data_IF_333918424596
#
_entry.id   IF_333918424596
#
_cell.length_a   1.000
_cell.length_b   1.000
_cell.length_c   1.000
_cell.angle_alpha   90.00
_cell.angle_beta   90.00
_cell.angle_gamma   90.00
#
_symmetry.space_group_name_H-M   'P 1'
#
loop_
_entity.id
_entity.type
_entity.pdbx_description
1 polymer ?
#
# COMPACT_ATOMS: atom_id res chain seq x y z
N UNK A 1 4.49 17.86 16.49
CA UNK A 1 4.11 17.50 15.31
C UNK A 1 4.78 16.37 15.00
N UNK A 2 4.79 14.99 14.69
CA UNK A 2 5.15 14.07 14.31
C UNK A 2 4.00 12.63 14.47
N UNK A 3 3.16 12.56 13.70
CA UNK A 3 2.44 11.52 13.45
C UNK A 3 2.03 11.68 11.45
N UNK A 4 2.39 12.36 10.96
CA UNK A 4 2.47 11.90 9.75
C UNK A 4 3.27 11.42 9.06
N UNK A 5 3.55 10.28 9.90
CA UNK A 5 4.40 9.28 9.07
C UNK A 5 4.00 7.79 8.30
N UNK A 6 2.46 8.12 8.18
CA UNK A 6 1.25 6.87 7.64
C UNK A 6 0.58 6.75 6.40
N UNK A 7 0.38 8.29 6.68
CA UNK A 7 -0.81 9.28 6.27
C UNK A 7 -0.80 8.74 4.28
N UNK A 8 0.40 8.64 3.91
CA UNK A 8 0.63 8.19 2.47
C UNK A 8 0.60 6.71 1.95
N UNK A 9 0.33 5.67 3.01
CA UNK A 9 0.42 4.06 2.68
C UNK A 9 -1.23 4.03 2.63
N UNK A 10 -2.47 4.70 2.77
CA UNK A 10 -3.50 4.28 2.84
C UNK A 10 -3.84 3.93 1.34
N UNK A 11 -3.47 5.02 0.17
CA UNK A 11 -3.81 5.11 -1.19
C UNK A 11 -3.14 3.54 -1.62
N UNK A 12 -2.30 2.85 -1.18
CA UNK A 12 -1.57 1.53 -1.82
C UNK A 12 -2.14 0.80 -1.69
N UNK A 13 -2.85 0.33 -0.38
CA UNK A 13 -3.62 -0.73 0.21
C UNK A 13 -5.12 -0.64 0.33
N UNK A 14 -5.90 0.60 -0.38
CA UNK A 14 -7.12 1.22 -0.81
C UNK A 14 -7.72 0.84 -2.18
N UNK A 15 -5.83 0.30 -2.99
CA UNK A 15 -6.27 0.98 -4.57
C UNK A 15 -7.62 -0.53 -5.36
N UNK A 16 -7.85 0.06 -6.01
CA UNK A 16 -8.82 -1.45 -6.77
C UNK A 16 -7.83 -1.71 -7.74
N UNK A 17 -6.97 -1.68 -8.19
CA UNK A 17 -6.04 -1.94 -9.39
C UNK A 17 -4.46 -1.96 -8.71
N UNK A 18 -3.83 -2.87 -9.27
CA UNK A 18 -2.40 -3.09 -8.83
C UNK A 18 -1.69 -1.97 -9.56
N UNK A 19 -1.95 -1.32 -10.84
CA UNK A 19 -1.57 -0.37 -11.16
C UNK A 19 -1.68 1.08 -10.43
N UNK A 20 -2.83 1.23 -10.01
CA UNK A 20 -3.44 2.53 -9.20
C UNK A 20 -2.46 2.29 -7.83
N UNK A 21 -2.28 0.88 -7.30
CA UNK A 21 -1.50 1.41 -6.27
C UNK A 21 0.03 1.37 -6.41
N UNK A 22 0.27 1.07 -7.55
CA UNK A 22 1.86 0.95 -8.08
C UNK A 22 1.63 2.10 -8.46
N UNK A 23 1.41 3.18 -8.76
CA UNK A 23 0.89 4.61 -8.82
C UNK A 23 1.22 5.52 -7.16
N UNK A 24 -0.05 5.03 -6.49
CA UNK A 24 0.19 5.37 -5.08
C UNK A 24 1.62 5.14 -4.23
N UNK A 25 2.28 3.88 -4.23
CA UNK A 25 3.66 3.64 -3.89
C UNK A 25 4.85 4.63 -4.62
N UNK A 26 4.60 5.15 -6.13
CA UNK A 26 5.71 6.02 -6.65
C UNK A 26 5.12 7.02 -5.55
N UNK A 27 4.22 7.55 -5.67
CA UNK A 27 3.84 8.86 -4.93
C UNK A 27 4.07 8.88 -3.82
N UNK A 28 4.26 7.78 -3.05
CA UNK A 28 4.31 8.28 -1.99
C UNK A 28 6.05 7.91 -1.17
N UNK A 29 6.64 7.03 -2.47
CA UNK A 29 8.22 7.43 -3.12
C UNK A 29 8.82 8.76 -2.41
N UNK A 30 7.99 9.36 -3.65
CA UNK A 30 8.76 10.53 -4.09
C UNK A 30 7.88 11.91 -3.01
N UNK A 31 7.35 11.35 -2.12
CA UNK A 31 6.72 12.48 -0.78
C UNK A 31 7.57 12.63 -0.21
N UNK A 32 7.95 13.41 0.59
CA UNK A 32 8.99 13.72 1.92
C UNK A 32 8.69 13.24 2.90
N UNK A 33 7.65 12.12 3.32
CA UNK A 33 7.44 11.05 4.12
C UNK A 33 8.64 9.52 3.12
N UNK A 34 7.95 9.61 2.14
CA UNK A 34 8.72 8.33 1.52
C UNK A 34 10.52 8.72 1.35
N UNK A 35 10.83 9.66 1.03
CA UNK A 35 12.16 10.29 1.15
C UNK A 35 12.72 9.96 2.30
N UNK A 36 12.28 10.40 3.68
CA UNK A 36 12.68 10.19 4.69
C UNK A 36 12.72 8.91 5.27
N UNK A 37 11.94 7.80 4.65
CA UNK A 37 11.60 5.98 5.03
C UNK A 37 11.88 5.60 4.08
N UNK A 38 13.23 5.31 3.44
CA UNK A 38 13.58 4.60 2.21
C UNK A 38 13.25 3.19 2.71
N UNK A 39 13.70 2.80 3.71
CA UNK A 39 13.47 1.22 4.10
C UNK A 39 11.44 1.22 3.82
N UNK A 40 10.89 1.67 4.57
CA UNK A 40 9.91 1.53 4.31
C UNK A 40 9.14 1.09 2.49
N UNK A 41 9.55 2.05 1.98
CA UNK A 41 9.55 2.22 0.36
C UNK A 41 10.04 0.74 -0.12
N UNK A 42 11.22 0.46 0.67
CA UNK A 42 12.31 -0.44 0.03
C UNK A 42 11.35 -2.24 0.68
N UNK A 43 10.47 -2.23 1.33
CA UNK A 43 9.62 -3.03 1.91
C UNK A 43 8.72 -3.39 1.10
N UNK A 44 8.03 -2.49 0.60
CA UNK A 44 6.81 -2.49 -0.30
C UNK A 44 6.96 -3.17 -1.35
N UNK A 45 7.98 -2.17 -2.39
CA UNK A 45 8.99 -2.77 -3.38
C UNK A 45 9.10 -4.40 -3.33
N UNK A 46 9.62 -4.84 -2.31
CA UNK A 46 10.29 -6.68 -1.99
C UNK A 46 8.97 -6.96 -1.87
N UNK A 47 8.19 -6.87 -1.35
CA UNK A 47 6.50 -7.75 -1.16
C UNK A 47 5.98 -7.68 -2.47
N UNK A 48 5.98 -6.77 -3.23
CA UNK A 48 5.00 -6.32 -4.74
C UNK A 48 4.70 -7.12 -4.96
N UNK A 49 5.46 -8.12 -5.80
CA UNK A 49 5.33 -9.40 -6.51
C UNK A 49 4.19 -10.62 -5.64
N UNK A 50 4.10 -10.38 -4.15
CA UNK A 50 3.22 -11.06 -3.42
C UNK A 50 1.85 -9.88 -2.93
N UNK A 51 2.35 -9.04 -3.05
CA UNK A 51 0.98 -7.95 -2.73
C UNK A 51 -0.05 -7.98 -4.14
N UNK A 52 0.08 -8.29 -5.30
CA UNK A 52 -0.46 -7.60 -6.42
C UNK A 52 -1.06 -8.69 -6.65
N UNK A 53 -1.66 -10.16 -6.34
CA UNK A 53 -2.61 -11.33 -6.00
C UNK A 53 -3.85 -10.76 -5.06
N UNK A 54 -3.64 -10.05 -3.92
CA UNK A 54 -5.10 -9.31 -3.48
C UNK A 54 -5.98 -8.63 -4.31
N UNK A 55 -5.33 -8.22 -5.76
CA UNK A 55 -6.18 -7.67 -6.86
C UNK A 55 -6.95 -8.26 -7.70
N UNK A 56 -6.35 -9.71 -7.62
CA UNK A 56 -6.93 -10.89 -8.87
C UNK A 56 -8.23 -11.52 -7.63
N UNK A 57 -8.19 -10.88 -6.50
CA UNK A 57 -9.28 -11.57 -5.29
C UNK A 57 -10.44 -10.99 -5.79
N UNK A 58 -11.68 -11.48 -5.62
CA UNK A 58 -12.82 -11.33 -6.50
C UNK A 58 -13.65 -10.59 -5.47
N UNK A 59 -14.26 -9.29 -5.80
CA UNK A 59 -14.33 -8.41 -4.44
C UNK A 59 -15.12 -8.85 -3.41
N UNK A 60 -16.30 -10.21 -3.41
CA UNK A 60 -16.52 -10.56 -2.45
C UNK A 60 -15.45 -11.56 -0.99
N UNK A 61 -14.59 -11.87 -1.81
CA UNK A 61 -13.01 -12.13 -0.86
C UNK A 61 -12.43 -10.72 -0.34
N UNK A 62 -12.43 -9.78 -0.88
CA UNK A 62 -11.86 -9.05 -0.45
C UNK A 62 -12.58 -8.11 1.17
N UNK A 63 -13.92 -8.41 1.34
CA UNK A 63 -14.49 -8.20 2.32
C UNK A 63 -14.01 -8.85 3.66
N UNK A 64 -13.78 -9.91 3.67
CA UNK A 64 -13.32 -10.98 4.46
C UNK A 64 -11.88 -10.54 4.97
N UNK A 65 -10.96 -10.32 4.27
CA UNK A 65 -9.73 -10.07 4.35
C UNK A 65 -9.49 -8.46 5.63
N UNK A 66 -10.58 -7.76 5.22
CA UNK A 66 -10.68 -6.54 5.43
C UNK A 66 -11.38 -6.53 7.03
N UNK A 67 -12.22 -7.62 7.58
CA UNK A 67 -13.21 -7.85 8.73
C UNK A 67 -12.58 -8.89 9.60
N UNK A 68 -11.48 -9.68 9.35
CA UNK A 68 -10.83 -9.78 10.92
C UNK A 68 -9.95 -9.17 10.95
N UNK A 69 -10.73 -8.23 12.34
CA UNK A 69 -10.70 -7.53 13.05
C UNK A 69 -10.41 -8.88 14.17
N UNK A 70 -9.46 -8.84 14.92
CA UNK A 70 -8.90 -9.58 16.15
C UNK A 70 -8.07 -8.67 16.88
#
# INVERSE_FOLDING_TARGET
>A
MCCDGLTGLRPIYTATTAEAAEQALEAFAASAVGSRSPAVVGVWRRAWNEFIPLFDLPADIRRVVYTTNH
#
